data_IF_487943919153
#
_entry.id   IF_487943919153
#
_cell.length_a   1.000
_cell.length_b   1.000
_cell.length_c   1.000
_cell.angle_alpha   90.00
_cell.angle_beta   90.00
_cell.angle_gamma   90.00
#
_symmetry.space_group_name_H-M   'P 1'
#
loop_
_entity.id
_entity.type
_entity.pdbx_description
1 polymer ?
#
# COMPACT_ATOMS: atom_id res chain seq x y z
N UNK A 1 -46.62 -18.70 39.25
CA UNK A 1 -44.99 -17.69 40.20
C UNK A 1 -43.92 -17.93 39.19
N UNK A 2 -43.33 -17.09 38.22
CA UNK A 2 -42.35 -17.70 37.39
C UNK A 2 -41.56 -17.18 38.01
N UNK A 3 -40.27 -17.03 38.32
CA UNK A 3 -39.32 -16.63 38.81
C UNK A 3 -38.35 -16.93 37.67
N UNK A 4 -38.08 -15.91 36.92
CA UNK A 4 -36.84 -16.29 35.65
C UNK A 4 -35.82 -16.03 36.48
N UNK A 5 -35.29 -17.34 36.41
CA UNK A 5 -33.92 -17.56 36.89
C UNK A 5 -32.75 -16.21 36.48
N UNK A 6 -32.40 -15.70 37.55
CA UNK A 6 -31.60 -14.15 37.38
C UNK A 6 -30.36 -15.25 36.88
N UNK A 7 -30.01 -14.85 35.47
CA UNK A 7 -28.59 -15.05 35.29
C UNK A 7 -27.69 -14.31 36.07
N UNK A 8 -26.91 -14.45 36.14
CA UNK A 8 -26.43 -13.77 37.77
C UNK A 8 -24.94 -12.63 36.44
N UNK A 9 -25.39 -11.95 37.16
CA UNK A 9 -24.34 -10.28 36.47
C UNK A 9 -23.28 -10.85 35.30
N UNK A 10 -22.16 -11.56 36.92
CA UNK A 10 -20.80 -12.14 36.29
C UNK A 10 -20.79 -13.08 35.25
N UNK A 11 -22.01 -13.87 35.11
CA UNK A 11 -21.83 -14.98 34.11
C UNK A 11 -21.80 -13.92 32.99
N UNK A 12 -22.49 -13.13 32.88
CA UNK A 12 -22.81 -12.26 31.68
C UNK A 12 -21.22 -11.51 31.15
N UNK A 13 -21.04 -11.00 32.14
CA UNK A 13 -19.35 -9.76 32.29
C UNK A 13 -18.58 -11.04 31.66
N UNK A 14 -18.42 -12.10 32.21
CA UNK A 14 -17.45 -13.17 32.07
C UNK A 14 -17.33 -13.56 30.55
N UNK A 15 -18.72 -13.89 29.95
CA UNK A 15 -19.01 -13.91 28.33
C UNK A 15 -18.42 -12.67 27.38
N UNK A 16 -19.32 -11.47 28.05
CA UNK A 16 -18.40 -10.27 27.35
C UNK A 16 -16.75 -9.83 27.24
N UNK A 17 -16.21 -10.56 28.40
CA UNK A 17 -14.86 -10.61 28.55
C UNK A 17 -14.15 -11.60 28.18
N UNK A 18 -14.68 -12.46 27.82
CA UNK A 18 -14.28 -13.79 27.09
C UNK A 18 -14.30 -13.06 25.39
N UNK A 19 -15.53 -12.75 24.95
CA UNK A 19 -15.63 -12.64 23.92
C UNK A 19 -15.14 -11.32 23.27
N UNK A 20 -14.77 -10.32 24.19
CA UNK A 20 -13.95 -9.34 23.76
C UNK A 20 -12.70 -9.93 23.75
N UNK A 21 -12.08 -10.33 24.28
CA UNK A 21 -10.62 -11.11 24.63
C UNK A 21 -10.14 -12.14 23.17
N UNK A 22 -11.46 -12.53 23.30
CA UNK A 22 -11.48 -13.72 21.67
C UNK A 22 -11.36 -12.67 20.74
N UNK A 23 -11.98 -12.13 20.62
CA UNK A 23 -11.93 -10.87 19.29
C UNK A 23 -10.73 -10.37 19.30
N UNK A 24 -10.10 -9.64 20.71
CA UNK A 24 -8.79 -9.42 20.40
C UNK A 24 -7.83 -9.95 19.97
N UNK A 25 -7.65 -11.18 20.33
CA UNK A 25 -6.96 -12.12 19.97
C UNK A 25 -6.65 -12.62 18.16
N UNK A 26 -8.42 -12.67 18.04
CA UNK A 26 -8.68 -12.83 16.94
C UNK A 26 -8.15 -11.52 15.63
N UNK A 27 -8.35 -10.70 16.34
CA UNK A 27 -7.79 -9.21 15.55
C UNK A 27 -6.49 -8.99 15.61
N UNK A 28 -5.86 -9.73 16.68
CA UNK A 28 -4.42 -9.40 16.47
C UNK A 28 -3.70 -10.35 15.73
N UNK A 29 -4.39 -11.83 15.86
CA UNK A 29 -3.93 -13.18 14.69
C UNK A 29 -4.58 -12.57 13.08
N UNK A 30 -5.34 -12.14 12.87
CA UNK A 30 -5.68 -11.51 11.80
C UNK A 30 -4.34 -10.17 10.84
N UNK A 31 -4.56 -9.26 11.98
CA UNK A 31 -3.50 -8.17 11.63
C UNK A 31 -2.27 -9.44 11.44
N UNK A 32 -1.48 -9.72 12.43
CA UNK A 32 -0.29 -11.26 12.50
C UNK A 32 -0.07 -11.41 10.82
N UNK A 33 -1.29 -12.20 10.32
CA UNK A 33 -1.54 -12.97 9.25
C UNK A 33 -1.53 -11.81 7.96
N UNK A 34 -2.32 -10.31 8.00
CA UNK A 34 -2.34 -9.43 6.99
C UNK A 34 -0.86 -9.22 7.00
N UNK A 35 0.29 -8.94 8.14
CA UNK A 35 1.08 -8.23 8.11
C UNK A 35 2.84 -9.27 6.80
N UNK A 36 1.81 -10.84 7.10
CA UNK A 36 2.77 -11.47 6.32
C UNK A 36 2.46 -11.56 4.86
N UNK A 37 1.28 -11.43 4.42
CA UNK A 37 0.96 -11.32 3.28
C UNK A 37 1.05 -9.81 2.55
N UNK A 38 1.22 -8.74 3.52
CA UNK A 38 2.05 -7.40 3.28
C UNK A 38 3.01 -7.74 2.65
N UNK A 39 3.84 -8.21 3.66
CA UNK A 39 5.58 -8.35 3.46
C UNK A 39 5.61 -9.68 2.03
N UNK A 40 5.07 -10.23 1.65
CA UNK A 40 4.95 -11.28 0.56
C UNK A 40 5.00 -10.33 -0.53
N UNK A 41 3.60 -9.72 -0.64
CA UNK A 41 3.34 -9.25 -1.82
C UNK A 41 4.06 -7.57 -1.86
N UNK A 42 4.83 -7.11 -1.28
CA UNK A 42 5.81 -5.76 -1.28
C UNK A 42 6.56 -6.67 -1.98
N UNK A 43 7.42 -7.60 -1.01
CA UNK A 43 8.59 -8.17 -2.11
C UNK A 43 8.51 -8.98 -2.90
N UNK A 44 7.47 -9.17 -3.65
CA UNK A 44 7.50 -9.95 -5.05
C UNK A 44 6.54 -9.38 -5.70
N UNK A 45 5.11 -8.97 -5.72
CA UNK A 45 3.98 -8.60 -6.93
C UNK A 45 4.19 -7.18 -7.17
N UNK A 46 4.79 -6.07 -6.00
CA UNK A 46 4.77 -4.86 -6.50
C UNK A 46 5.85 -4.34 -6.03
N UNK A 47 7.15 -5.15 -5.90
CA UNK A 47 8.27 -5.16 -6.00
C UNK A 47 9.14 -3.82 -6.97
N UNK A 48 8.83 -4.34 -8.23
CA UNK A 48 8.84 -3.37 -9.48
C UNK A 48 8.37 -2.12 -9.08
N UNK A 49 6.85 -2.38 -9.07
CA UNK A 49 6.38 -0.52 -9.45
C UNK A 49 6.86 0.15 -8.12
N UNK A 50 7.30 -0.19 -6.82
CA UNK A 50 7.66 0.82 -5.95
C UNK A 50 9.20 1.17 -6.50
N UNK A 51 10.34 -0.07 -7.15
CA UNK A 51 11.15 0.99 -7.43
C UNK A 51 10.92 2.12 -8.86
N UNK A 52 10.51 1.64 -9.81
CA UNK A 52 10.07 2.33 -10.48
C UNK A 52 9.06 3.80 -10.26
N UNK A 53 8.49 3.68 -9.17
CA UNK A 53 8.23 4.79 -8.71
C UNK A 53 9.37 6.00 -7.79
N UNK A 54 10.27 4.82 -6.90
CA UNK A 54 11.46 5.83 -6.46
C UNK A 54 12.13 6.03 -7.20
N UNK A 55 12.02 5.81 -8.06
CA UNK A 55 13.50 5.96 -9.09
C UNK A 55 12.97 7.28 -10.37
N UNK A 56 11.37 7.52 -10.49
CA UNK A 56 10.96 8.25 -11.00
C UNK A 56 10.33 10.05 -10.45
N UNK A 57 11.04 10.10 -9.43
CA UNK A 57 10.89 10.73 -8.06
C UNK A 57 12.08 12.37 -8.55
N UNK A 58 11.27 13.55 -8.63
CA UNK A 58 12.19 14.46 -8.51
C UNK A 58 12.82 14.88 -7.14
N UNK A 59 11.88 15.51 -5.97
CA UNK A 59 11.78 15.47 -4.79
C UNK A 59 10.23 14.44 -3.77
N UNK A 60 10.83 13.90 -2.93
CA UNK A 60 11.19 13.87 -2.32
C UNK A 60 12.70 13.14 -3.15
N UNK A 61 14.05 13.39 -2.55
CA UNK A 61 14.84 11.87 -2.96
C UNK A 61 14.93 10.92 -2.37
N UNK A 62 13.95 10.21 -2.05
CA UNK A 62 14.11 8.97 -1.37
C UNK A 62 14.58 7.81 -2.62
N UNK A 63 15.42 6.98 -1.16
CA UNK A 63 16.05 5.63 -2.16
C UNK A 63 15.95 4.57 -1.22
N UNK A 64 16.07 3.59 -1.89
CA UNK A 64 16.35 2.27 -0.81
C UNK A 64 17.25 2.10 0.25
N UNK A 65 18.26 2.59 -0.11
CA UNK A 65 19.71 3.01 0.51
C UNK A 65 19.43 3.89 1.51
N UNK A 66 18.50 5.42 1.37
CA UNK A 66 18.36 6.08 2.45
C UNK A 66 17.26 5.64 3.27
N UNK A 67 16.26 4.76 2.71
CA UNK A 67 15.19 3.96 3.68
C UNK A 67 15.96 3.25 5.08
N UNK A 68 16.80 1.79 3.99
CA UNK A 68 17.37 1.10 5.08
C UNK A 68 18.04 2.04 6.09
N UNK A 69 19.06 3.08 5.96
CA UNK A 69 19.63 3.85 6.96
C UNK A 69 18.96 5.00 8.33
N UNK A 70 17.85 5.53 7.56
CA UNK A 70 17.49 6.12 8.41
C UNK A 70 16.79 5.60 9.37
N UNK A 71 17.01 6.28 10.81
CA UNK A 71 16.43 6.30 11.83
C UNK A 71 14.88 6.34 12.03
N UNK A 72 14.25 5.91 12.81
CA UNK A 72 12.70 5.61 12.55
C UNK A 72 12.37 7.31 13.03
N UNK A 73 12.81 8.04 13.45
CA UNK A 73 12.41 9.64 13.26
C UNK A 73 12.80 10.33 11.84
N UNK A 74 13.76 9.76 11.37
CA UNK A 74 14.04 10.50 9.79
C UNK A 74 13.10 9.66 8.98
N UNK A 75 12.86 8.38 9.03
CA UNK A 75 11.44 7.94 8.28
C UNK A 75 10.25 8.71 8.65
N UNK A 76 9.82 8.74 9.35
CA UNK A 76 8.86 9.55 9.62
C UNK A 76 8.68 11.06 9.15
N UNK A 77 10.34 11.78 8.85
CA UNK A 77 10.08 12.87 8.27
C UNK A 77 10.31 12.50 7.03
N UNK A 78 11.10 11.74 6.43
CA UNK A 78 10.63 11.39 4.66
C UNK A 78 9.18 10.83 4.82
N UNK A 79 8.07 10.70 5.67
CA UNK A 79 7.29 10.39 5.30
C UNK A 79 6.25 11.62 5.17
N UNK A 80 6.46 12.20 6.19
CA UNK A 80 6.15 14.16 5.79
C UNK A 80 7.04 14.48 4.39
N UNK A 81 7.46 14.54 4.29
CA UNK A 81 7.76 15.39 2.83
C UNK A 81 7.40 14.66 1.35
N UNK A 82 7.26 13.26 1.76
CA UNK A 82 6.34 12.20 0.91
C UNK A 82 4.76 12.91 0.47
N UNK A 83 4.14 13.75 1.34
CA UNK A 83 2.99 14.51 1.30
C UNK A 83 2.72 15.36 0.20
N UNK A 84 4.28 15.99 -0.59
CA UNK A 84 4.47 16.75 -1.98
C UNK A 84 5.68 16.50 -2.69
N UNK A 85 4.85 15.20 -3.58
CA UNK A 85 5.70 14.67 -4.27
C UNK A 85 5.67 15.09 -5.67
N UNK A 86 6.79 15.62 -6.31
CA UNK A 86 7.25 15.84 -7.56
C UNK A 86 7.77 14.50 -8.64
N UNK A 87 7.53 14.41 -9.68
CA UNK A 87 8.05 13.18 -10.42
C UNK A 87 8.63 14.14 -11.31
N UNK A 88 9.80 14.02 -11.93
CA UNK A 88 11.05 14.09 -12.87
C UNK A 88 10.42 14.54 -14.37
N UNK A 89 9.93 13.90 -14.83
CA UNK A 89 8.97 14.34 -16.12
C UNK A 89 7.74 13.36 -16.26
N UNK A 90 6.69 13.79 -16.65
CA UNK A 90 5.24 12.99 -17.70
C UNK A 90 5.88 11.89 -17.71
N UNK A 91 6.74 11.92 -18.84
CA UNK A 91 7.39 10.44 -19.58
C UNK A 91 7.45 9.71 -18.47
N UNK A 92 8.21 9.65 -17.54
CA UNK A 92 8.65 8.97 -16.40
C UNK A 92 8.19 8.21 -15.86
N UNK A 93 6.52 8.53 -15.42
CA UNK A 93 4.93 8.85 -14.73
C UNK A 93 5.00 7.22 -15.59
N UNK A 94 4.60 7.62 -16.83
CA UNK A 94 4.24 6.34 -17.26
C UNK A 94 4.41 5.00 -17.00
N UNK A 95 6.32 4.54 -16.85
CA UNK A 95 6.70 3.22 -16.56
C UNK A 95 5.60 3.18 -15.07
N UNK A 96 5.91 4.05 -14.45
CA UNK A 96 5.11 3.65 -12.97
C UNK A 96 3.53 3.33 -13.39
N UNK A 97 2.97 4.16 -14.00
CA UNK A 97 1.48 4.36 -14.10
C UNK A 97 1.07 1.72 -15.14
N UNK A 98 1.88 1.87 -15.76
CA UNK A 98 2.20 0.46 -16.53
C UNK A 98 2.40 -0.65 -15.31
N UNK A 99 2.99 -0.04 -14.34
CA UNK A 99 3.08 -1.34 -12.91
C UNK A 99 2.03 -1.29 -12.52
N UNK A 100 1.72 -0.02 -11.87
CA UNK A 100 -0.36 -0.47 -11.54
C UNK A 100 -1.09 -1.51 -11.97
N UNK A 101 -1.29 -0.96 -13.64
CA UNK A 101 -1.91 -1.72 -14.71
C UNK A 101 -1.98 -3.55 -14.77
N UNK A 102 0.04 -3.88 -14.65
CA UNK A 102 0.47 -4.91 -14.57
C UNK A 102 0.28 -5.52 -13.18
N UNK A 103 0.16 -4.87 -12.08
CA UNK A 103 -0.55 -5.23 -11.08
C UNK A 103 -1.81 -5.48 -10.50
N UNK A 104 -2.59 -4.88 -11.88
CA UNK A 104 -4.38 -5.53 -11.66
C UNK A 104 -4.59 -6.52 -10.84
N UNK A 105 -4.28 -7.29 -10.69
CA UNK A 105 -4.77 -9.08 -10.42
C UNK A 105 -4.50 -8.76 -8.49
N UNK A 106 -2.92 -8.34 -8.05
CA UNK A 106 -2.88 -7.87 -6.78
C UNK A 106 -3.99 -7.09 -6.19
N UNK A 107 -4.06 -5.63 -6.83
CA UNK A 107 -5.29 -4.99 -5.89
C UNK A 107 -6.64 -5.09 -6.00
N UNK A 108 -7.01 -6.41 -7.50
CA UNK A 108 -8.48 -7.11 -6.76
C UNK A 108 -8.68 -8.13 -5.72
N UNK A 109 -7.40 -8.93 -5.44
CA UNK A 109 -7.32 -10.28 -4.33
C UNK A 109 -6.93 -8.96 -3.38
N UNK A 110 -6.58 -7.58 -2.75
CA UNK A 110 -6.65 -6.88 -1.51
C UNK A 110 -7.84 -6.72 -1.70
N UNK A 111 -8.43 -5.69 -2.43
CA UNK A 111 -9.78 -5.62 -1.99
C UNK A 111 -10.63 -6.80 -1.74
N UNK A 112 -10.41 -8.16 -2.34
CA UNK A 112 -11.55 -8.92 -1.87
C UNK A 112 -11.21 -9.43 -0.45
N UNK A 113 -10.15 -9.53 0.02
CA UNK A 113 -9.36 -9.59 1.44
C UNK A 113 -9.70 -8.34 2.11
N UNK A 114 -9.93 -7.32 2.02
CA UNK A 114 -10.45 -6.30 2.72
C UNK A 114 -11.61 -6.35 3.44
N UNK A 115 -12.53 -6.67 2.31
CA UNK A 115 -14.07 -7.34 2.63
C UNK A 115 -14.16 -8.20 3.40
N UNK A 116 -13.24 -9.49 3.34
CA UNK A 116 -13.55 -10.81 3.97
C UNK A 116 -13.48 -10.18 5.24
N UNK A 117 -12.11 -9.42 5.81
CA UNK A 117 -11.53 -9.01 7.30
C UNK A 117 -12.20 -7.87 7.47
N UNK A 118 -13.29 -6.96 7.25
CA UNK A 118 -13.43 -5.83 7.07
C UNK A 118 -12.56 -4.39 7.50
N UNK A 119 -11.42 -4.37 6.65
CA UNK A 119 -10.94 -3.37 6.78
C UNK A 119 -11.20 -2.06 5.52
N UNK A 120 -12.43 -0.99 6.04
CA UNK A 120 -13.28 -0.18 5.36
C UNK A 120 -12.81 0.80 5.15
N UNK A 121 -11.58 1.18 5.55
CA UNK A 121 -10.68 2.29 5.02
C UNK A 121 -9.85 1.65 3.71
N UNK A 122 -9.27 0.63 3.98
CA UNK A 122 -8.62 0.02 2.48
C UNK A 122 -9.44 -0.54 1.18
N UNK A 123 -10.68 -0.24 1.68
CA UNK A 123 -11.89 -0.77 0.37
C UNK A 123 -11.63 0.19 -0.44
N UNK A 124 -11.86 1.62 -0.10
CA UNK A 124 -11.59 2.52 -1.00
C UNK A 124 -11.09 3.40 -1.74
N UNK A 125 -9.65 3.30 -1.28
CA UNK A 125 -8.00 3.08 -1.72
C UNK A 125 -7.99 1.90 -2.82
N UNK A 126 -8.84 0.94 -2.54
CA UNK A 126 -8.80 -0.32 -3.67
C UNK A 126 -9.80 0.41 -5.14
N UNK A 127 -11.08 0.83 -4.64
CA UNK A 127 -11.52 0.71 -5.51
C UNK A 127 -11.43 2.26 -6.21
N UNK A 128 -10.35 2.80 -5.95
CA UNK A 128 -9.62 4.33 -6.93
C UNK A 128 -8.73 3.86 -7.33
N UNK A 129 -8.40 2.95 -7.11
CA UNK A 129 -7.03 2.15 -8.02
C UNK A 129 -7.59 1.64 -8.78
N UNK A 130 -8.10 0.53 -8.81
CA UNK A 130 -8.88 0.18 -9.76
C UNK A 130 -9.84 0.35 -11.07
N UNK A 131 -10.16 1.81 -10.37
CA UNK A 131 -11.00 2.52 -11.89
C UNK A 131 -9.77 3.45 -11.88
N UNK A 132 -8.60 3.83 -11.61
CA UNK A 132 -7.39 4.11 -12.39
C UNK A 132 -7.40 3.70 -13.55
N UNK A 133 -6.84 2.09 -12.79
CA UNK A 133 -6.39 1.07 -13.63
C UNK A 133 -7.22 1.06 -14.82
N UNK A 134 -8.44 0.89 -14.80
CA UNK A 134 -9.64 0.74 -15.53
C UNK A 134 -9.49 1.58 -16.71
N UNK A 135 -9.37 3.08 -16.65
CA UNK A 135 -9.19 4.38 -17.50
C UNK A 135 -8.03 4.25 -18.17
N UNK A 136 -6.83 3.56 -17.34
CA UNK A 136 -5.85 3.64 -18.28
C UNK A 136 -5.98 2.45 -19.64
N UNK A 137 -6.16 1.47 -18.70
CA UNK A 137 -6.72 -0.04 -20.12
C UNK A 137 -7.65 0.52 -21.61
N UNK A 138 -8.66 1.33 -21.04
CA UNK A 138 -9.65 1.62 -21.73
C UNK A 138 -8.99 2.97 -22.70
N UNK A 139 -7.73 3.90 -22.29
CA UNK A 139 -6.97 4.83 -23.31
C UNK A 139 -6.26 3.88 -24.37
N UNK A 140 -5.27 2.92 -23.68
CA UNK A 140 -4.33 1.83 -23.93
C UNK A 140 -4.59 1.52 -25.41
N UNK A 141 -5.96 0.49 -24.60
CA UNK A 141 -6.80 -0.33 -25.90
C UNK A 141 -7.01 0.23 -26.98
N UNK A 142 -7.19 1.72 -27.13
CA UNK A 142 -7.13 2.40 -28.18
C UNK A 142 -6.84 3.12 -28.51
N UNK A 143 -5.78 3.38 -27.79
CA UNK A 143 -3.96 4.20 -28.43
C UNK A 143 -2.96 3.24 -27.84
N UNK A 144 -2.69 1.87 -28.61
CA UNK A 144 -1.70 1.28 -28.21
C UNK A 144 -0.23 2.13 -28.12
N UNK A 145 0.02 3.06 -28.74
CA UNK A 145 1.54 3.42 -28.98
C UNK A 145 1.59 4.92 -28.35
N UNK A 146 0.63 5.49 -27.49
CA UNK A 146 0.46 6.45 -26.79
C UNK A 146 0.21 6.45 -25.83
N UNK A 147 1.19 7.38 -24.95
CA UNK A 147 1.41 7.55 -23.74
C UNK A 147 0.03 7.80 -22.65
N UNK A 148 -0.53 7.43 -22.17
CA UNK A 148 -1.35 7.90 -20.93
C UNK A 148 -1.60 9.07 -20.35
N UNK A 149 -0.07 9.22 -20.14
CA UNK A 149 0.46 10.22 -19.05
C UNK A 149 0.13 11.57 -20.16
N UNK A 150 0.24 11.70 -21.04
CA UNK A 150 -0.03 13.16 -22.19
C UNK A 150 -1.36 12.99 -22.16
N UNK A 151 -2.20 12.70 -22.56
CA UNK A 151 -3.66 12.72 -22.40
C UNK A 151 -4.15 13.25 -21.09
N UNK A 152 -3.58 12.85 -20.05
CA UNK A 152 -3.70 13.23 -18.66
C UNK A 152 -3.23 14.54 -18.29
N UNK A 153 -2.48 15.25 -19.29
CA UNK A 153 -2.02 16.45 -18.86
C UNK A 153 -2.99 17.67 -19.61
N UNK A 154 -3.45 16.93 -20.60
CA UNK A 154 -4.84 17.61 -21.04
C UNK A 154 -5.93 17.85 -19.76
N UNK A 155 -6.00 16.68 -19.00
CA UNK A 155 -7.67 16.87 -17.95
C UNK A 155 -7.18 17.09 -16.90
N UNK A 156 -7.19 18.02 -15.90
CA UNK A 156 -6.78 18.60 -14.75
C UNK A 156 -7.13 17.36 -14.03
N UNK A 157 -8.24 16.66 -14.10
CA UNK A 157 -8.79 15.73 -13.18
C UNK A 157 -8.36 13.88 -13.38
N UNK A 158 -7.89 13.88 -14.43
CA UNK A 158 -7.16 12.85 -14.93
C UNK A 158 -5.46 12.77 -14.38
N UNK A 159 -4.99 14.27 -14.44
CA UNK A 159 -3.57 14.39 -14.18
C UNK A 159 -3.33 14.20 -12.30
N UNK A 160 -4.26 14.82 -12.03
CA UNK A 160 -4.92 14.42 -10.33
C UNK A 160 -4.82 13.56 -9.64
N UNK A 161 -5.44 12.94 -10.18
CA UNK A 161 -5.96 11.20 -10.33
C UNK A 161 -4.67 10.28 -10.45
N UNK A 162 -4.22 10.62 -11.31
CA UNK A 162 -2.63 10.39 -11.75
C UNK A 162 -1.95 10.13 -10.54
N UNK A 163 -1.30 11.50 -10.49
CA UNK A 163 -0.89 12.10 -9.20
C UNK A 163 -0.95 11.31 -7.53
N UNK A 164 -2.51 11.05 -7.68
CA UNK A 164 -3.34 10.62 -6.63
C UNK A 164 -2.46 9.30 -6.10
N UNK A 165 -2.71 8.76 -7.56
CA UNK A 165 -2.55 7.31 -6.79
C UNK A 165 -1.10 6.92 -7.23
N UNK A 166 -0.15 7.47 -7.65
CA UNK A 166 1.27 7.35 -8.07
C UNK A 166 1.92 7.83 -6.57
N UNK A 167 1.66 8.94 -6.10
CA UNK A 167 2.00 9.52 -4.54
C UNK A 167 1.47 9.02 -3.23
N UNK A 168 0.11 8.61 -3.27
CA UNK A 168 -0.43 7.76 -2.16
C UNK A 168 0.37 5.98 -2.08
N UNK A 169 1.07 5.67 -3.52
CA UNK A 169 1.67 4.67 -3.69
C UNK A 169 3.03 4.90 -2.33
N UNK A 170 3.70 5.72 -2.93
CA UNK A 170 4.93 6.14 -1.85
C UNK A 170 5.24 6.17 -0.78
N UNK A 171 3.53 6.99 -0.26
CA UNK A 171 3.52 7.39 1.34
C UNK A 171 2.89 6.16 1.77
N UNK A 172 2.40 4.95 1.27
CA UNK A 172 1.68 3.58 2.42
C UNK A 172 3.07 2.95 1.78
N UNK A 173 3.50 3.08 1.17
CA UNK A 173 4.81 2.15 1.27
C UNK A 173 6.14 2.94 2.43
N UNK A 174 5.93 4.02 2.66
CA UNK A 174 6.58 4.67 3.92
C UNK A 174 6.27 4.62 5.34
N UNK A 175 4.54 4.65 5.03
CA UNK A 175 3.44 4.16 6.51
C UNK A 175 4.26 2.53 6.41
N UNK A 176 3.92 1.80 5.60
CA UNK A 176 4.87 0.47 6.16
C UNK A 176 5.77 0.11 6.24
N UNK A 177 6.63 0.88 5.48
CA UNK A 177 8.26 0.38 6.11
C UNK A 177 8.20 1.40 7.63
N UNK A 178 7.80 2.34 7.70
CA UNK A 178 7.83 2.66 9.26
C UNK A 178 7.01 1.98 10.51
N UNK A 179 6.10 1.64 10.53
CA UNK A 179 5.40 -0.19 11.09
C UNK A 179 6.03 -0.80 10.94
N UNK A 180 6.81 -1.68 10.10
CA UNK A 180 7.54 -2.53 9.65
C UNK A 180 9.39 -2.01 10.89
N UNK A 181 9.71 -0.86 10.98
CA UNK A 181 10.90 -0.41 11.76
C UNK A 181 10.42 -0.87 13.07
N UNK A 182 9.43 -0.34 13.61
CA UNK A 182 8.98 -0.07 14.66
C UNK A 182 8.53 -1.52 15.26
N UNK A 183 7.71 -2.56 14.93
CA UNK A 183 7.19 -3.33 15.52
C UNK A 183 7.97 -4.74 14.98
N UNK A 184 8.78 -4.63 13.48
CA UNK A 184 8.94 -5.83 13.22
C UNK A 184 10.46 -5.98 12.27
N UNK A 185 11.64 -5.59 13.11
CA UNK A 185 12.65 -5.09 12.35
C UNK A 185 13.46 -5.90 11.64
N UNK A 186 13.67 -7.10 11.84
CA UNK A 186 13.81 -8.09 11.00
C UNK A 186 13.08 -8.52 9.59
N UNK A 187 11.88 -7.97 9.29
CA UNK A 187 10.88 -8.18 8.50
C UNK A 187 11.28 -6.73 7.61
N UNK A 188 11.50 -5.74 8.25
CA UNK A 188 11.83 -4.41 7.79
C UNK A 188 13.50 -4.77 6.79
N UNK A 189 14.29 -5.18 7.27
CA UNK A 189 15.54 -5.50 6.89
C UNK A 189 16.12 -6.34 5.99
N UNK A 190 15.08 -7.53 5.82
CA UNK A 190 14.69 -8.60 4.66
C UNK A 190 14.13 -7.58 3.49
N UNK A 191 12.89 -7.03 3.64
CA UNK A 191 12.12 -5.94 2.90
C UNK A 191 13.29 -5.45 2.05
N UNK A 192 13.51 -4.16 3.01
CA UNK A 192 14.42 -3.41 2.00
C UNK A 192 15.97 -3.83 1.38
N UNK A 193 16.54 -4.62 2.07
CA UNK A 193 17.51 -5.67 0.90
C UNK A 193 17.09 -6.20 -0.10
N UNK A 194 15.48 -6.42 -0.17
CA UNK A 194 15.29 -7.40 -1.83
C UNK A 194 14.95 -6.48 -2.32
N UNK A 195 14.62 -5.26 -2.27
CA UNK A 195 14.25 -3.96 -2.99
C UNK A 195 15.97 -3.59 -3.53
N UNK A 196 16.88 -3.68 -2.63
CA UNK A 196 18.48 -3.11 -3.14
C UNK A 196 18.67 -3.82 -3.97
N UNK A 197 18.65 -5.50 -3.63
CA UNK A 197 19.08 -6.15 -4.48
C UNK A 197 18.64 -6.20 -5.99
N UNK A 198 17.07 -6.24 -5.74
CA UNK A 198 16.56 -5.81 -7.45
C UNK A 198 16.61 -4.53 -8.19
N UNK A 199 16.97 -3.47 -7.47
CA UNK A 199 17.37 -2.43 -8.19
C UNK A 199 18.58 -2.13 -8.77
N UNK A 200 19.85 -3.13 -7.83
CA UNK A 200 20.87 -2.93 -8.39
C UNK A 200 20.76 -4.42 -10.03
N UNK A 201 20.01 -5.30 -9.69
CA UNK A 201 20.12 -5.98 -10.85
C UNK A 201 19.34 -5.06 -12.29
N UNK A 202 18.67 -4.05 -11.86
CA UNK A 202 17.72 -3.67 -13.02
C UNK A 202 18.73 -2.96 -14.01
N UNK A 203 19.57 -2.43 -12.89
CA UNK A 203 20.39 -1.82 -13.54
C UNK A 203 22.43 -2.12 -14.20
N UNK A 204 22.23 -3.71 -14.56
CA UNK A 204 22.74 -4.47 -14.93
C UNK A 204 22.67 -4.74 -16.44
#
# INVERSE_FOLDING_TARGET
MFHLSAIPLEILAGVFIVEKFLENSEKTEKRRQLMFIKSYVFRSELLNLFIVNFDALKSPSLTMSKIRNATLEELKHMRKEANTIEYQSPELMEPVIMEYVKAEHVWRSFMERTITYNFEESFRDMIFILNFIHDVKLFKNNNPDKLFIYEAEKNVLFMEKAKKVLGSGIQKFLDYTIELKENYPNTFDELISDYELSSKIRDT
#
